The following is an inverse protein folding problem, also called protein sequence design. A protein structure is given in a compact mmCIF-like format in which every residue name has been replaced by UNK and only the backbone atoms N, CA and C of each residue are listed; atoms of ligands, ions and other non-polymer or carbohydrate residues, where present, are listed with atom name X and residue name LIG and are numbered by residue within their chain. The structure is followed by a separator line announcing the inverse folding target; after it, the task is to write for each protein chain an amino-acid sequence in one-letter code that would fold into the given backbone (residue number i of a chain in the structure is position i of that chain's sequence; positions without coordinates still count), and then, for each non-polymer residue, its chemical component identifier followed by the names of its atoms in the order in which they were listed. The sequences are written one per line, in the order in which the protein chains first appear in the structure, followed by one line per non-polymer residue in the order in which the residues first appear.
data_IF_827040522368
#
_entry.id   IF_827040522368
#
_cell.length_a   1.000
_cell.length_b   1.000
_cell.length_c   1.000
_cell.angle_alpha   90.00
_cell.angle_beta   90.00
_cell.angle_gamma   90.00
#
_symmetry.space_group_name_H-M   'P 1'
#
loop_
_entity.id
_entity.type
_entity.pdbx_description
1 polymer ?
#
# COMPACT_ATOMS: atom_id res chain seq x y z
N UNK A 1 -21.32 -15.72 14.20
CA UNK A 1 -21.50 -16.40 12.60
C UNK A 1 -19.94 -16.21 12.54
N UNK A 2 -19.12 -17.09 13.27
CA UNK A 2 -17.54 -17.06 12.39
C UNK A 2 -17.19 -18.45 11.99
N UNK A 3 -17.18 -18.60 11.02
CA UNK A 3 -16.36 -20.11 10.41
C UNK A 3 -15.79 -19.78 9.07
N UNK A 4 -14.36 -19.89 8.85
CA UNK A 4 -13.59 -20.41 7.79
C UNK A 4 -12.94 -19.21 7.16
N UNK A 5 -12.05 -18.85 8.06
CA UNK A 5 -10.73 -17.86 7.13
C UNK A 5 -9.75 -19.17 7.08
N UNK A 6 -9.74 -19.59 5.71
CA UNK A 6 -8.98 -21.09 5.61
C UNK A 6 -7.85 -20.43 4.69
N UNK A 7 -7.45 -19.64 3.94
CA UNK A 7 -6.40 -19.29 3.29
C UNK A 7 -6.16 -17.82 3.10
N UNK A 8 -4.68 -17.76 3.48
CA UNK A 8 -4.16 -16.06 3.77
C UNK A 8 -4.31 -15.31 2.36
N UNK A 9 -4.93 -16.23 0.96
CA UNK A 9 -5.16 -15.42 0.00
C UNK A 9 -6.83 -15.10 -0.09
N UNK A 10 -7.62 -15.88 1.05
CA UNK A 10 -9.08 -15.72 0.95
C UNK A 10 -9.56 -14.08 1.34
N UNK A 11 -8.51 -13.61 2.47
CA UNK A 11 -8.47 -12.23 2.68
C UNK A 11 -8.59 -11.19 1.77
N UNK A 12 -7.76 -11.64 0.66
CA UNK A 12 -7.25 -10.68 -0.26
C UNK A 12 -8.52 -10.22 -0.93
N UNK A 13 -9.68 -11.15 -1.57
CA UNK A 13 -10.79 -11.11 -1.49
C UNK A 13 -11.69 -9.87 -1.14
N UNK A 14 -11.63 -9.62 -0.15
CA UNK A 14 -12.36 -8.46 0.82
C UNK A 14 -11.91 -7.34 1.19
N UNK A 15 -9.85 -7.11 0.46
CA UNK A 15 -9.08 -6.22 0.76
C UNK A 15 -8.24 -5.73 -0.47
N UNK A 16 -8.70 -6.37 -1.90
CA UNK A 16 -7.58 -5.64 -3.03
C UNK A 16 -8.39 -5.45 -4.05
N UNK A 17 -8.54 -4.37 -4.28
CA UNK A 17 -9.19 -3.66 -5.77
C UNK A 17 -7.36 -4.18 -6.13
N UNK A 18 -7.50 -5.18 -7.16
CA UNK A 18 -6.65 -5.37 -7.81
C UNK A 18 -6.80 -4.50 -9.17
N UNK A 19 -5.97 -4.04 -9.88
CA UNK A 19 -5.93 -2.64 -10.65
C UNK A 19 -6.51 -3.01 -11.72
N UNK A 20 -7.35 -3.84 -12.38
CA UNK A 20 -7.44 -4.02 -14.01
C UNK A 20 -9.01 -3.99 -14.45
N UNK A 21 -9.42 -3.65 -13.62
CA UNK A 21 -11.49 -3.58 -14.14
C UNK A 21 -12.20 -2.17 -13.89
N UNK A 22 -11.94 -0.95 -14.84
CA UNK A 22 -12.98 0.13 -14.45
C UNK A 22 -14.46 -0.18 -14.40
N UNK A 23 -15.15 -1.63 -14.87
CA UNK A 23 -16.22 -1.76 -14.99
C UNK A 23 -17.05 -2.67 -13.57
N UNK A 24 -15.84 -2.95 -12.98
CA UNK A 24 -16.66 -3.89 -11.99
C UNK A 24 -15.97 -3.09 -10.28
N UNK A 25 -14.93 -2.28 -10.85
CA UNK A 25 -14.39 -1.90 -9.20
C UNK A 25 -15.57 -1.11 -8.39
N UNK A 26 -16.63 -0.22 -8.95
CA UNK A 26 -17.37 0.31 -8.15
C UNK A 26 -18.53 -1.17 -7.28
N UNK A 27 -18.42 -1.78 -8.01
CA UNK A 27 -18.99 -3.07 -7.08
C UNK A 27 -18.73 -3.72 -5.92
N UNK A 28 -17.58 -2.86 -5.37
CA UNK A 28 -16.64 -3.72 -4.67
C UNK A 28 -16.53 -2.67 -3.30
N UNK A 29 -17.04 -1.53 -3.45
CA UNK A 29 -17.08 -0.45 -2.24
C UNK A 29 -18.27 -0.52 -1.44
N UNK A 30 -19.14 -0.78 -1.93
CA UNK A 30 -20.41 -1.35 -0.91
C UNK A 30 -19.59 -1.94 0.38
N UNK A 31 -19.93 -1.66 1.79
CA UNK A 31 -19.18 -2.57 2.79
C UNK A 31 -17.52 -2.58 2.88
N UNK A 32 -17.13 -1.63 2.29
CA UNK A 32 -15.47 -1.46 2.52
C UNK A 32 -15.13 -0.79 3.57
N UNK A 33 -14.12 -1.04 4.43
CA UNK A 33 -13.86 -0.65 5.33
C UNK A 33 -12.08 -0.02 5.31
N UNK A 34 -11.16 -0.45 4.70
CA UNK A 34 -10.49 0.31 4.48
C UNK A 34 -10.27 0.33 2.38
N UNK A 35 -9.39 0.93 1.84
CA UNK A 35 -9.24 0.86 0.74
C UNK A 35 -7.69 1.08 0.95
N UNK A 36 -7.10 0.21 -0.58
CA UNK A 36 -5.63 -0.08 -0.66
C UNK A 36 -5.66 0.66 -1.64
N UNK A 37 -4.63 1.25 -2.13
CA UNK A 37 -3.63 1.90 -3.23
C UNK A 37 -2.63 1.18 -3.25
N UNK A 38 -2.21 0.87 -4.70
CA UNK A 38 -0.87 0.30 -4.77
C UNK A 38 -0.69 0.45 -6.04
N UNK A 39 0.70 0.85 -5.53
CA UNK A 39 1.47 1.92 -6.86
C UNK A 39 2.68 0.98 -7.04
N UNK A 40 2.93 0.37 -8.41
CA UNK A 40 4.25 -0.15 -8.92
C UNK A 40 5.33 0.89 -8.51
N UNK A 41 6.49 0.48 -8.21
CA UNK A 41 7.66 1.67 -8.24
C UNK A 41 8.34 1.07 -9.45
N UNK A 42 8.34 0.27 -10.33
CA UNK A 42 8.80 0.24 -12.22
C UNK A 42 8.11 0.23 -12.40
N UNK A 43 6.31 0.67 -12.47
CA UNK A 43 5.25 1.04 -13.66
C UNK A 43 4.64 2.67 -13.06
N UNK A 44 5.15 3.24 -13.68
CA UNK A 44 4.91 5.35 -13.10
C UNK A 44 3.19 5.44 -13.96
N UNK A 45 3.02 4.69 -14.80
CA UNK A 45 1.91 4.85 -15.31
C UNK A 45 0.70 4.63 -14.43
N UNK A 46 0.54 3.71 -14.03
CA UNK A 46 -0.61 3.64 -13.13
C UNK A 46 -0.44 4.91 -11.60
N UNK A 47 0.71 5.37 -10.98
CA UNK A 47 0.87 6.57 -10.49
C UNK A 47 -0.41 7.94 -11.01
N UNK A 48 -0.33 8.11 -11.83
CA UNK A 48 -0.79 9.30 -12.81
C UNK A 48 -2.68 8.87 -12.61
N UNK A 49 -2.96 7.45 -12.99
CA UNK A 49 -4.08 7.11 -12.99
C UNK A 49 -4.86 7.41 -11.88
N UNK A 50 -4.02 7.31 -11.06
CA UNK A 50 -4.69 6.71 -9.15
C UNK A 50 -4.57 8.67 -9.09
N UNK A 51 -3.97 9.30 -9.25
CA UNK A 51 -4.23 10.74 -9.27
C UNK A 51 -5.49 11.50 -9.68
N UNK A 52 -5.45 10.94 -11.09
CA UNK A 52 -6.69 11.71 -11.97
C UNK A 52 -8.08 11.10 -11.89
N UNK A 53 -8.02 9.81 -11.71
CA UNK A 53 -9.14 9.22 -12.11
C UNK A 53 -9.32 8.38 -10.66
N UNK A 54 -8.73 7.48 -10.28
CA UNK A 54 -9.32 6.31 -9.17
C UNK A 54 -9.05 7.29 -7.60
N UNK A 55 -8.31 8.21 -7.65
CA UNK A 55 -8.81 8.99 -6.06
C UNK A 55 -10.10 9.76 -5.98
N UNK A 56 -10.67 10.42 -7.40
CA UNK A 56 -12.01 10.97 -7.48
C UNK A 56 -12.80 9.80 -7.21
N UNK A 57 -12.41 8.92 -7.85
CA UNK A 57 -13.44 7.63 -8.17
C UNK A 57 -13.79 7.26 -6.84
N UNK A 58 -12.67 6.86 -5.67
CA UNK A 58 -12.71 6.67 -4.18
C UNK A 58 -13.66 7.55 -3.76
N UNK A 59 -13.06 8.78 -3.56
CA UNK A 59 -13.63 9.76 -2.64
C UNK A 59 -14.75 10.34 -2.77
N UNK A 60 -15.71 9.96 -4.04
CA UNK A 60 -17.05 9.96 -4.80
C UNK A 60 -17.70 8.84 -3.88
N UNK A 61 -17.67 7.33 -3.81
CA UNK A 61 -18.74 5.80 -3.77
C UNK A 61 -17.89 5.91 -2.14
N UNK A 62 -16.48 6.45 -1.24
CA UNK A 62 -16.08 5.68 -0.09
C UNK A 62 -15.32 6.99 0.65
N UNK A 63 -16.27 8.05 0.88
CA UNK A 63 -15.76 9.34 1.75
C UNK A 63 -15.19 9.37 2.63
N UNK A 64 -15.51 8.26 3.57
CA UNK A 64 -15.37 8.14 5.00
C UNK A 64 -14.62 6.89 5.00
N UNK A 65 -14.23 6.30 4.05
CA UNK A 65 -13.09 5.18 4.30
C UNK A 65 -11.85 5.26 4.08
N UNK A 66 -10.98 5.09 4.92
CA UNK A 66 -9.49 5.18 4.88
C UNK A 66 -9.00 4.36 3.97
N UNK A 67 -7.98 5.55 3.54
CA UNK A 67 -6.73 5.01 2.20
C UNK A 67 -5.47 4.93 2.89
N UNK A 68 -5.09 3.20 2.42
CA UNK A 68 -3.86 3.35 2.94
C UNK A 68 -3.21 3.06 1.48
N UNK A 69 -1.45 3.31 1.28
CA UNK A 69 -1.10 3.88 -0.09
C UNK A 69 -0.19 2.25 0.08
N UNK A 70 0.17 1.44 -1.02
CA UNK A 70 1.25 0.70 -1.21
C UNK A 70 1.70 0.50 -2.12
N UNK A 71 3.43 1.20 -2.10
CA UNK A 71 3.97 1.00 -3.11
C UNK A 71 5.03 -0.34 -3.27
N UNK A 72 4.47 -1.29 -4.10
CA UNK A 72 4.33 -2.64 -4.31
C UNK A 72 5.98 -2.95 -5.51
N UNK A 73 6.55 -4.31 -5.22
CA UNK A 73 7.47 -4.10 -6.49
C UNK A 73 8.91 -4.39 -6.05
N UNK A 74 8.75 -3.34 -4.71
CA UNK A 74 10.02 -2.40 -4.01
C UNK A 74 11.58 -3.32 -4.78
N UNK A 75 11.31 -4.59 -4.66
CA UNK A 75 12.17 -5.32 -5.41
C UNK A 75 13.15 -5.25 -6.68
N UNK A 76 12.21 -4.48 -7.41
CA UNK A 76 12.57 -4.19 -8.66
C UNK A 76 13.37 -3.22 -8.98
N UNK A 77 13.39 -2.04 -7.81
CA UNK A 77 13.98 -0.99 -7.87
C UNK A 77 15.22 -0.81 -8.33
N UNK A 78 16.52 -1.74 -7.73
CA UNK A 78 17.53 -2.02 -8.22
C UNK A 78 17.90 -3.25 -9.18
N UNK A 79 16.87 -3.81 -9.96
CA UNK A 79 16.69 -4.87 -10.68
C UNK A 79 17.18 -4.47 -11.92
N UNK A 80 18.29 -4.85 -12.69
CA UNK A 80 18.85 -3.96 -13.72
C UNK A 80 17.75 -4.79 -14.95
N UNK A 81 17.43 -5.79 -15.14
CA UNK A 81 16.14 -5.96 -16.31
C UNK A 81 15.31 -4.93 -16.41
N UNK A 82 14.63 -5.01 -15.19
CA UNK A 82 13.80 -3.46 -15.26
C UNK A 82 13.82 -2.37 -15.37
N UNK A 83 15.15 -1.68 -14.54
CA UNK A 83 15.96 -0.30 -14.92
C UNK A 83 16.10 -0.33 -16.64
N UNK A 84 16.92 -1.56 -17.16
CA UNK A 84 16.92 -1.35 -18.74
C UNK A 84 14.88 -1.50 -19.55
N UNK A 85 14.08 -2.09 -19.07
CA UNK A 85 13.18 -1.64 -19.28
C UNK A 85 11.96 -0.17 -19.35
N UNK A 86 12.70 0.47 -18.10
CA UNK A 86 12.13 1.55 -17.42
C UNK A 86 12.91 2.63 -18.66
N UNK A 87 13.85 2.44 -19.14
CA UNK A 87 15.16 3.43 -19.80
C UNK A 87 14.47 3.46 -21.28
N UNK A 88 14.24 2.21 -22.02
CA UNK A 88 13.49 2.11 -22.67
C UNK A 88 12.39 2.55 -23.15
N UNK A 89 11.61 2.85 -21.79
CA UNK A 89 10.16 3.70 -22.10
C UNK A 89 10.63 4.86 -21.87
N UNK A 90 11.57 5.84 -21.67
CA UNK A 90 11.37 6.56 -20.87
C UNK A 90 11.40 7.23 -19.79
N UNK A 91 11.49 6.63 -18.90
CA UNK A 91 10.59 6.65 -17.39
C UNK A 91 11.95 5.92 -16.69
N UNK A 92 11.55 6.40 -15.11
CA UNK A 92 12.74 6.20 -13.94
C UNK A 92 10.98 5.81 -13.12
N UNK A 93 12.05 4.76 -12.41
CA UNK A 93 11.53 3.63 -11.00
C UNK A 93 10.97 5.28 -10.13
N UNK A 94 9.53 5.22 -9.22
CA UNK A 94 9.14 5.83 -8.82
C UNK A 94 9.70 5.54 -7.15
N UNK A 95 10.30 6.82 -7.02
CA UNK A 95 10.95 7.17 -5.48
C UNK A 95 9.73 7.01 -4.44
N UNK A 96 10.50 6.24 -3.51
CA UNK A 96 9.62 6.03 -1.81
C UNK A 96 9.26 7.87 -1.61
N UNK A 97 10.18 8.87 -1.79
CA UNK A 97 9.99 10.30 -1.72
C UNK A 97 8.21 10.92 -2.14
N UNK A 98 8.15 10.43 -3.38
CA UNK A 98 7.26 11.13 -4.06
C UNK A 98 6.14 10.05 -4.22
N UNK A 99 6.10 9.24 -3.19
CA UNK A 99 4.76 8.18 -3.26
C UNK A 99 4.37 8.74 -1.77
N UNK A 100 5.51 8.94 -0.87
CA UNK A 100 5.21 9.23 0.79
C UNK A 100 4.64 11.13 0.48
N UNK A 101 5.02 12.09 -0.89
CA UNK A 101 4.87 13.30 -0.76
C UNK A 101 3.31 13.15 -1.40
N UNK A 102 3.10 12.12 -1.83
CA UNK A 102 1.59 11.51 -2.32
C UNK A 102 0.72 11.29 -1.65
N UNK A 103 1.33 10.44 -0.72
CA UNK A 103 0.52 9.87 0.66
C UNK A 103 -0.19 11.09 1.21
N UNK A 104 0.40 12.00 1.86
CA UNK A 104 0.67 13.43 2.65
C UNK A 104 -0.63 14.29 1.83
N UNK A 105 -0.48 14.13 0.24
CA UNK A 105 -1.19 15.41 -0.30
C UNK A 105 -3.00 14.95 0.07
N UNK A 106 -3.01 13.35 -0.68
CA UNK A 106 -4.48 12.84 -0.73
C UNK A 106 -5.08 12.23 1.24
N UNK A 107 -4.03 12.88 2.45
CA UNK A 107 -4.58 12.89 3.15
C UNK A 107 -4.67 11.09 3.61
N UNK A 108 -3.49 10.26 3.16
CA UNK A 108 -3.74 8.83 3.39
C UNK A 108 -3.39 8.78 4.92
N UNK A 109 -4.11 7.23 5.53
CA UNK A 109 -4.11 7.10 6.39
C UNK A 109 -1.94 6.33 6.99
N UNK A 110 -1.80 6.00 6.08
CA UNK A 110 -0.12 5.42 6.19
C UNK A 110 0.24 5.32 4.38
N UNK A 111 1.38 4.95 4.47
CA UNK A 111 2.21 4.48 3.45
C UNK A 111 3.01 3.15 3.84
N UNK A 112 3.52 2.37 2.85
CA UNK A 112 4.11 1.06 3.14
C UNK A 112 4.53 1.08 1.73
N UNK A 113 5.77 -0.02 2.16
CA UNK A 113 6.30 -0.12 0.59
C UNK A 113 6.42 -1.69 1.30
N UNK A 114 6.00 -2.45 0.14
CA UNK A 114 6.15 -4.51 0.15
C UNK A 114 6.72 -4.80 -0.79
N UNK A 115 6.91 -5.95 -1.54
CA UNK A 115 8.06 -6.65 -2.28
C UNK A 115 7.09 -7.83 -2.03
N UNK A 116 6.07 -8.31 -2.70
CA UNK A 116 5.48 -9.71 -3.18
C UNK A 116 6.71 -10.82 -2.87
N UNK A 117 7.65 -10.63 -3.49
CA UNK A 117 8.24 -11.48 -4.45
C UNK A 117 9.72 -11.77 -2.64
N UNK A 118 10.25 -10.65 -2.27
CA UNK A 118 10.81 -10.71 -0.90
C UNK A 118 10.44 -11.53 0.46
N UNK A 119 8.72 -11.28 -0.08
CA UNK A 119 7.80 -11.33 1.58
C UNK A 119 8.34 -10.40 2.24
N UNK A 120 8.23 -9.08 1.65
CA UNK A 120 8.45 -7.83 2.88
C UNK A 120 7.66 -6.59 3.06
N UNK A 121 6.89 -6.18 3.65
CA UNK A 121 6.12 -5.38 3.73
C UNK A 121 4.82 -5.60 3.87
N UNK A 122 4.79 -6.82 3.48
CA UNK A 122 2.89 -7.31 3.38
C UNK A 122 2.16 -7.44 4.79
N UNK A 123 3.26 -7.95 5.81
CA UNK A 123 1.98 -8.23 7.07
C UNK A 123 2.22 -6.60 7.55
N UNK A 124 3.42 -5.56 7.54
CA UNK A 124 3.25 -4.54 8.02
C UNK A 124 2.18 -3.68 7.32
N UNK A 125 2.15 -4.05 6.13
CA UNK A 125 0.73 -3.02 5.08
C UNK A 125 -0.36 -3.63 5.77
N UNK A 126 -0.48 -4.97 6.15
CA UNK A 126 -1.78 -5.53 6.92
C UNK A 126 -1.93 -4.61 8.07
N UNK A 127 -1.31 -4.93 9.08
CA UNK A 127 -1.28 -4.21 10.47
C UNK A 127 -1.66 -2.64 9.97
N UNK A 128 -1.27 -2.07 9.28
CA UNK A 128 -1.69 -0.43 9.13
C UNK A 128 -3.16 -0.51 8.47
N UNK A 129 -3.57 -1.71 7.62
CA UNK A 129 -4.98 -1.49 7.31
C UNK A 129 -5.82 -1.75 8.25
N UNK A 130 -5.63 -3.02 9.44
CA UNK A 130 -5.95 -2.98 10.36
C UNK A 130 -6.39 -2.01 11.53
N UNK A 131 -5.06 -0.83 11.42
CA UNK A 131 -5.13 0.40 12.33
C UNK A 131 -5.95 1.41 11.48
N UNK A 132 -6.09 1.12 10.34
CA UNK A 132 -6.86 2.26 9.99
C UNK A 132 -8.66 1.99 10.04
N UNK A 133 -9.04 0.50 10.13
CA UNK A 133 -10.34 0.09 10.06
C UNK A 133 -10.63 0.22 11.95
N UNK A 134 -9.63 0.28 12.91
CA UNK A 134 -10.24 0.32 14.39
C UNK A 134 -9.90 1.94 14.85
N UNK A 135 -8.86 2.23 13.95
CA UNK A 135 -8.44 3.51 14.84
C UNK A 135 -8.37 5.08 13.91
N UNK A 136 -9.51 5.10 13.19
CA UNK A 136 -9.73 5.75 11.85
C UNK A 136 -9.20 7.54 11.93
N UNK A 137 -8.98 7.89 13.52
CA UNK A 137 -7.97 8.77 13.95
C UNK A 137 -6.97 9.30 14.40
N UNK A 138 -6.14 7.96 14.55
CA UNK A 138 -4.88 7.92 15.26
C UNK A 138 -3.80 8.00 13.94
N UNK A 139 -4.50 7.38 12.57
CA UNK A 139 -3.10 7.58 11.83
C UNK A 139 -2.79 8.88 10.79
N UNK A 140 -3.29 10.45 11.43
CA UNK A 140 -2.89 11.29 11.18
C UNK A 140 -1.15 11.72 11.44
N UNK A 141 -0.88 11.15 12.40
CA UNK A 141 0.66 11.67 13.55
C UNK A 141 1.72 10.69 13.13
N UNK A 142 2.47 10.86 12.16
CA UNK A 142 3.83 10.99 12.49
C UNK A 142 4.38 10.09 11.48
N UNK A 143 5.36 9.92 10.31
CA UNK A 143 6.33 8.76 10.06
C UNK A 143 7.68 9.30 11.62
N UNK A 144 7.11 8.69 12.47
CA UNK A 144 8.28 7.83 13.38
C UNK A 144 8.81 6.45 13.48
N UNK A 145 9.94 6.78 12.20
CA UNK A 145 10.88 5.63 12.92
C UNK A 145 10.93 4.30 13.28
N UNK A 146 10.61 3.41 12.69
CA UNK A 146 10.59 1.89 12.56
C UNK A 146 12.73 1.74 13.14
N UNK A 147 12.94 2.09 13.96
CA UNK A 147 14.26 1.16 14.35
C UNK A 147 14.45 0.88 15.83
N UNK A 148 13.53 -0.09 16.23
CA UNK A 148 13.52 -0.75 17.14
C UNK A 148 13.61 -2.55 16.82
N UNK A 149 14.72 -3.18 16.44
CA UNK A 149 14.92 -4.74 16.49
C UNK A 149 16.40 -4.82 16.05
N UNK A 150 17.22 -3.95 16.76
CA UNK A 150 18.56 -4.70 16.75
C UNK A 150 19.17 -3.87 18.50
N UNK A 151 18.47 -4.38 19.85
CA UNK A 151 19.30 -4.48 20.68
C UNK A 151 18.40 -5.76 21.45
N UNK A 152 19.13 -7.02 20.95
CA UNK A 152 18.79 -7.92 21.72
C UNK A 152 20.29 -8.43 22.02
N UNK A 153 20.77 -9.24 23.05
CA UNK A 153 22.01 -9.41 23.32
C UNK A 153 23.58 -8.95 23.74
N UNK A 154 23.61 -7.95 24.82
CA UNK A 154 24.44 -7.68 25.85
C UNK A 154 23.52 -6.63 26.83
N UNK A 155 23.23 -7.10 27.99
CA UNK A 155 24.46 -7.24 29.61
C UNK A 155 23.40 -7.83 30.46
N UNK A 156 23.14 -9.31 30.27
CA UNK A 156 22.50 -9.86 31.95
C UNK A 156 23.81 -10.90 32.27
N UNK A 157 24.51 -9.77 33.25
CA UNK A 157 25.67 -10.83 33.85
C UNK A 157 26.03 -9.34 35.26
N UNK A 158 25.72 -9.14 36.04
CA UNK A 158 26.47 -9.05 36.90
C UNK A 158 25.34 -9.42 37.86
#
# INVERSE_FOLDING_TARGET
MMTHFKNHLDLLQFFTIFFNSDRLRPLSYPGANVIIICISVVDPKPFENVRTRWLPEVTHHCPHVPIVLAATKTDLREDQASLKLLQQRNCKPVTSQEIEQFAKEIKAFSFQECSSKLNSGIKELFEKCMQAVLFPNEGKEGSKKQEDSKKKKDCLMM
#
